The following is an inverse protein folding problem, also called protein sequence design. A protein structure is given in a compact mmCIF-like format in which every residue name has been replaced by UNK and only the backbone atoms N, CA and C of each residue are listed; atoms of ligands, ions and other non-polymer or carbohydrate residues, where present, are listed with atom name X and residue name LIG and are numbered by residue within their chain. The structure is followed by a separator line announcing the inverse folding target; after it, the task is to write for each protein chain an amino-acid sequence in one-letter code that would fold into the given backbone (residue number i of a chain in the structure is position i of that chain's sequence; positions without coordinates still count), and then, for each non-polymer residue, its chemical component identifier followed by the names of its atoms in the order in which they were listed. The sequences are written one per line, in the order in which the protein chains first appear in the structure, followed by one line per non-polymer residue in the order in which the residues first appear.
data_IF_441100044487
#
_entry.id   IF_441100044487
#
_cell.length_a   1.000
_cell.length_b   1.000
_cell.length_c   1.000
_cell.angle_alpha   90.00
_cell.angle_beta   90.00
_cell.angle_gamma   90.00
#
_symmetry.space_group_name_H-M   'P 1'
#
loop_
_entity.id
_entity.type
_entity.pdbx_description
1 polymer ?
#
# COMPACT_ATOMS: atom_id res chain seq x y z
N UNK A 1 -23.68 -19.19 37.68
CA UNK A 1 -23.13 -17.44 38.32
C UNK A 1 -22.69 -16.66 37.26
N UNK A 2 -23.35 -15.54 37.08
CA UNK A 2 -23.01 -14.94 36.01
C UNK A 2 -21.72 -14.44 35.85
N UNK A 3 -21.02 -14.85 34.97
CA UNK A 3 -19.56 -14.96 34.39
C UNK A 3 -19.72 -12.80 34.22
N UNK A 4 -18.63 -12.31 35.12
CA UNK A 4 -18.39 -10.77 35.30
C UNK A 4 -18.35 -10.15 34.13
N UNK A 5 -19.17 -9.54 33.61
CA UNK A 5 -18.92 -8.70 32.14
C UNK A 5 -17.78 -7.94 31.94
N UNK A 6 -16.74 -8.76 31.39
CA UNK A 6 -15.52 -8.23 30.90
C UNK A 6 -15.78 -7.00 29.72
N UNK A 7 -15.43 -6.01 30.57
CA UNK A 7 -15.38 -4.59 28.89
C UNK A 7 -14.68 -5.24 27.82
N UNK A 8 -15.69 -4.47 27.33
CA UNK A 8 -15.57 -4.65 25.34
C UNK A 8 -14.44 -4.04 25.21
N UNK A 9 -13.60 -3.09 25.78
CA UNK A 9 -11.95 -3.07 25.90
C UNK A 9 -10.90 -4.38 25.84
N UNK A 10 -10.92 -5.22 26.87
CA UNK A 10 -10.82 -5.96 26.99
C UNK A 10 -11.16 -7.04 25.92
N UNK A 11 -12.35 -7.70 25.77
CA UNK A 11 -12.37 -8.11 24.42
C UNK A 11 -11.67 -7.56 23.41
N UNK A 12 -11.80 -6.38 23.04
CA UNK A 12 -11.33 -5.84 21.70
C UNK A 12 -9.47 -6.28 21.87
N UNK A 13 -9.13 -5.92 22.93
CA UNK A 13 -7.60 -6.33 22.87
C UNK A 13 -7.96 -7.84 23.17
N UNK A 14 -8.22 -8.47 23.61
CA UNK A 14 -7.87 -10.56 23.49
C UNK A 14 -7.97 -10.61 22.29
N UNK A 15 -8.91 -9.92 21.18
CA UNK A 15 -9.32 -10.55 20.11
C UNK A 15 -8.14 -9.92 18.96
N UNK A 16 -7.61 -8.64 19.00
CA UNK A 16 -6.72 -8.11 18.99
C UNK A 16 -5.09 -8.30 18.20
N UNK A 17 -4.41 -9.71 19.58
CA UNK A 17 -3.77 -10.39 19.40
C UNK A 17 -3.76 -11.72 18.61
N UNK A 18 -4.96 -11.87 18.13
CA UNK A 18 -5.11 -12.89 16.67
C UNK A 18 -4.78 -12.36 15.50
N UNK A 19 -4.31 -11.41 15.03
CA UNK A 19 -4.26 -10.49 13.78
C UNK A 19 -3.03 -11.14 13.31
N UNK A 20 -4.18 -11.95 12.12
CA UNK A 20 -3.21 -12.60 11.13
C UNK A 20 -4.18 -14.62 11.42
N UNK A 21 -4.75 -14.86 12.19
CA UNK A 21 -4.97 -16.16 12.60
C UNK A 21 -6.78 -15.82 11.78
N UNK A 22 -6.95 -16.45 10.32
CA UNK A 22 -7.99 -15.55 10.12
C UNK A 22 -8.84 -16.76 10.51
N UNK A 23 -8.57 -17.88 10.67
CA UNK A 23 -9.79 -19.07 10.57
C UNK A 23 -9.88 -19.04 12.29
N UNK A 24 -9.03 -18.48 13.21
CA UNK A 24 -9.90 -18.31 14.65
C UNK A 24 -10.49 -16.56 14.73
N UNK A 25 -10.10 -16.16 13.91
CA UNK A 25 -11.04 -14.58 13.97
C UNK A 25 -12.53 -14.67 13.30
N UNK A 26 -12.59 -15.91 12.15
CA UNK A 26 -13.41 -15.90 11.50
C UNK A 26 -15.00 -17.26 12.89
N UNK A 27 -13.93 -17.69 13.83
CA UNK A 27 -14.77 -18.36 14.94
C UNK A 27 -14.94 -17.39 15.90
N UNK A 28 -14.06 -16.11 16.04
CA UNK A 28 -14.95 -15.40 16.95
C UNK A 28 -16.24 -13.98 16.67
N UNK A 29 -16.44 -14.13 15.47
CA UNK A 29 -17.53 -13.71 14.74
C UNK A 29 -18.57 -14.19 14.67
N UNK A 30 -18.53 -15.69 15.08
CA UNK A 30 -19.83 -16.75 15.49
C UNK A 30 -20.34 -16.93 17.17
N UNK A 31 -19.29 -16.18 17.88
CA UNK A 31 -19.28 -16.41 19.26
C UNK A 31 -20.40 -15.92 20.06
N UNK A 32 -20.29 -14.04 19.44
CA UNK A 32 -21.26 -13.45 20.65
C UNK A 32 -21.36 -11.90 19.84
N UNK A 33 -21.88 -11.33 19.80
CA UNK A 33 -22.32 -9.76 19.26
C UNK A 33 -20.93 -9.55 19.72
N UNK A 34 -20.29 -8.95 20.68
CA UNK A 34 -19.59 -8.09 21.21
C UNK A 34 -18.18 -8.31 20.85
N UNK A 35 -17.67 -9.68 20.27
CA UNK A 35 -16.76 -9.98 19.54
C UNK A 35 -16.52 -9.82 17.72
N UNK A 36 -17.78 -9.34 17.32
CA UNK A 36 -18.03 -9.31 16.14
C UNK A 36 -17.28 -8.20 15.08
N UNK A 37 -17.47 -7.13 15.77
CA UNK A 37 -16.71 -5.65 15.59
C UNK A 37 -15.27 -5.77 14.85
N UNK A 38 -14.66 -6.12 16.17
CA UNK A 38 -13.20 -6.63 16.33
C UNK A 38 -12.93 -7.41 15.26
N UNK A 39 -13.43 -8.24 15.20
CA UNK A 39 -13.14 -9.71 14.32
C UNK A 39 -12.86 -9.40 12.96
N UNK A 40 -14.53 -8.60 12.61
CA UNK A 40 -14.64 -8.06 11.51
C UNK A 40 -13.62 -7.16 10.68
N UNK A 41 -13.14 -6.62 11.66
CA UNK A 41 -11.97 -5.26 10.79
C UNK A 41 -10.71 -6.04 10.92
N UNK A 42 -10.36 -7.07 12.13
CA UNK A 42 -9.19 -7.53 11.53
C UNK A 42 -9.31 -8.46 10.56
N UNK A 43 -10.36 -9.28 10.83
CA UNK A 43 -10.70 -10.16 9.20
C UNK A 43 -10.15 -9.12 7.74
N UNK A 44 -10.60 -7.91 8.29
CA UNK A 44 -10.77 -6.94 6.65
C UNK A 44 -9.55 -6.25 6.76
N UNK A 45 -9.26 -6.25 7.60
CA UNK A 45 -7.84 -5.09 7.85
C UNK A 45 -6.97 -5.45 6.21
N UNK A 46 -6.57 -6.44 6.02
CA UNK A 46 -5.44 -6.76 5.15
C UNK A 46 -6.92 -7.22 3.53
N UNK A 47 -6.54 -6.42 2.20
CA UNK A 47 -6.74 -7.46 0.85
C UNK A 47 -5.40 -7.53 0.38
N UNK A 48 -5.97 -8.37 -0.07
CA UNK A 48 -4.11 -8.88 -1.38
C UNK A 48 -4.99 -9.53 -2.82
N UNK A 49 -4.86 -8.81 -3.90
CA UNK A 49 -5.08 -8.70 -4.69
C UNK A 49 -4.06 -9.38 -5.87
N UNK A 50 -4.14 -10.88 -6.54
CA UNK A 50 -3.20 -11.17 -7.16
C UNK A 50 -3.65 -11.12 -8.54
N UNK A 51 -3.46 -10.07 -9.68
CA UNK A 51 -3.90 -10.67 -10.90
C UNK A 51 -3.35 -12.02 -11.89
N UNK A 52 -2.65 -12.48 -11.33
CA UNK A 52 -1.86 -14.00 -12.22
C UNK A 52 -3.02 -14.63 -12.50
N UNK A 53 -3.62 -15.42 -11.20
CA UNK A 53 -4.20 -16.75 -10.89
C UNK A 53 -5.92 -16.66 -11.46
N UNK A 54 -6.35 -15.54 -11.30
CA UNK A 54 -7.98 -15.17 -11.22
C UNK A 54 -8.57 -14.02 -12.51
N UNK A 55 -7.78 -13.66 -12.78
CA UNK A 55 -7.29 -12.30 -13.59
C UNK A 55 -8.80 -11.19 -13.81
N UNK A 56 -9.57 -11.44 -13.78
CA UNK A 56 -11.27 -11.08 -14.42
C UNK A 56 -11.72 -10.92 -13.03
N UNK A 57 -11.87 -11.89 -11.87
CA UNK A 57 -13.01 -11.76 -11.41
C UNK A 57 -12.84 -11.10 -9.78
N UNK A 58 -11.79 -11.41 -9.66
CA UNK A 58 -11.38 -10.88 -8.23
C UNK A 58 -11.34 -9.35 -8.07
N UNK A 59 -10.73 -8.79 -9.11
CA UNK A 59 -11.28 -6.89 -9.10
C UNK A 59 -12.60 -6.46 -9.02
N UNK A 60 -13.43 -7.48 -9.98
CA UNK A 60 -15.15 -7.17 -9.95
C UNK A 60 -15.52 -7.83 -8.85
N UNK A 61 -15.51 -8.71 -8.70
CA UNK A 61 -16.16 -9.00 -6.96
C UNK A 61 -15.60 -8.45 -5.77
N UNK A 62 -14.44 -7.39 -5.95
CA UNK A 62 -14.15 -6.35 -4.94
C UNK A 62 -14.92 -5.49 -5.22
N UNK A 63 -14.82 -4.87 -6.21
CA UNK A 63 -15.33 -3.75 -6.41
C UNK A 63 -16.88 -3.60 -6.35
N UNK A 64 -17.73 -5.07 -6.61
CA UNK A 64 -18.87 -5.06 -6.45
C UNK A 64 -19.06 -5.27 -4.67
N UNK A 65 -18.53 -6.41 -3.88
CA UNK A 65 -18.23 -6.48 -2.86
C UNK A 65 -18.38 -4.57 -1.58
N UNK A 66 -17.25 -4.56 -2.25
CA UNK A 66 -17.28 -3.37 -1.85
C UNK A 66 -18.22 -1.82 -1.78
N UNK A 67 -19.04 -1.86 -3.06
CA UNK A 67 -20.17 -0.97 -3.41
C UNK A 67 -21.21 -1.18 -2.76
N UNK A 68 -21.27 -2.50 -2.59
CA UNK A 68 -22.62 -3.56 -1.87
C UNK A 68 -22.17 -2.82 0.02
N UNK A 69 -21.03 -2.73 0.18
CA UNK A 69 -20.95 -2.93 1.60
C UNK A 69 -19.56 -2.01 2.25
N UNK A 70 -20.06 -0.50 2.28
CA UNK A 70 -19.17 0.57 2.36
C UNK A 70 -18.95 0.47 3.67
N UNK A 71 -19.29 -0.30 4.81
CA UNK A 71 -18.51 -0.31 5.99
C UNK A 71 -17.09 -1.15 5.73
N UNK A 72 -17.15 -2.45 4.59
CA UNK A 72 -15.76 -2.72 4.54
C UNK A 72 -14.57 -1.98 4.22
N UNK A 73 -14.77 -0.80 3.29
CA UNK A 73 -13.95 0.15 2.69
C UNK A 73 -13.42 0.61 3.91
N UNK A 74 -14.03 0.88 5.09
CA UNK A 74 -13.54 1.79 6.22
C UNK A 74 -12.08 0.43 7.12
N UNK A 75 -12.34 -0.60 7.25
CA UNK A 75 -11.87 -1.92 7.45
C UNK A 75 -10.13 -2.14 7.15
N UNK A 76 -10.47 -1.81 5.79
CA UNK A 76 -9.41 -2.14 4.88
C UNK A 76 -7.73 -0.51 4.68
N UNK A 77 -7.18 -1.52 5.51
CA UNK A 77 -5.90 -0.37 6.12
C UNK A 77 -4.38 -1.06 5.42
N UNK A 78 -4.65 -2.26 4.56
CA UNK A 78 -4.10 -2.34 4.00
C UNK A 78 -3.90 -3.61 2.75
N UNK A 79 -3.33 -2.93 1.70
CA UNK A 79 -3.53 -3.68 -0.20
C UNK A 79 -2.35 -4.02 0.03
N UNK A 80 -2.24 -4.93 -1.07
CA UNK A 80 -1.20 -5.31 -1.85
C UNK A 80 -2.03 -6.38 -2.56
N UNK A 81 -0.67 -5.73 -4.06
CA UNK A 81 -1.27 -6.31 -5.32
C UNK A 81 0.13 -7.25 -5.72
N UNK A 82 -0.15 -8.18 -6.44
CA UNK A 82 0.33 -8.31 -7.47
C UNK A 82 0.01 -8.19 -8.98
N UNK A 83 0.82 -7.29 -9.82
CA UNK A 83 0.18 -6.87 -10.59
C UNK A 83 1.30 -7.58 -11.91
N UNK A 84 0.21 -8.29 -13.07
CA UNK A 84 0.25 -8.66 -14.50
C UNK A 84 0.13 -7.49 -15.54
N UNK A 85 1.68 -7.53 -16.14
CA UNK A 85 1.46 -6.08 -17.02
C UNK A 85 0.55 -6.75 -18.49
N UNK A 86 0.56 -8.01 -18.65
CA UNK A 86 -1.22 -8.16 -19.95
C UNK A 86 -1.51 -8.65 -19.32
N UNK A 87 -2.08 -8.24 -18.01
CA UNK A 87 -3.89 -8.22 -17.81
C UNK A 87 -4.65 -7.46 -17.69
N UNK A 88 -4.79 -7.53 -19.74
CA UNK A 88 -6.20 -6.77 -20.75
C UNK A 88 -7.00 -5.36 -19.18
N UNK A 89 -8.14 -5.82 -19.95
CA UNK A 89 -9.25 -4.43 -19.59
C UNK A 89 -9.48 -4.88 -18.28
N UNK A 90 -8.88 -6.00 -17.45
CA UNK A 90 -8.67 -5.87 -15.73
C UNK A 90 -8.42 -4.63 -15.00
N UNK A 91 -7.58 -4.06 -15.75
CA UNK A 91 -6.54 -2.79 -14.81
C UNK A 91 -7.89 -1.56 -14.59
N UNK A 92 -8.91 -1.82 -15.61
CA UNK A 92 -9.55 -0.14 -15.35
C UNK A 92 -10.72 -0.92 -14.14
N UNK A 93 -11.04 -1.92 -13.61
CA UNK A 93 -11.83 -2.39 -12.57
C UNK A 93 -10.89 -1.99 -11.28
N UNK A 94 -9.75 -2.21 -11.37
CA UNK A 94 -8.18 -1.83 -10.27
C UNK A 94 -8.51 -0.47 -10.43
N UNK A 95 -8.70 0.59 -11.11
CA UNK A 95 -8.50 1.93 -10.67
C UNK A 95 -9.17 2.06 -10.19
N UNK A 96 -10.65 1.96 -10.88
CA UNK A 96 -11.74 2.44 -9.84
C UNK A 96 -11.92 1.83 -8.41
N UNK A 97 -11.79 0.77 -7.96
CA UNK A 97 -12.00 -0.02 -6.34
C UNK A 97 -10.71 0.50 -6.03
N UNK A 98 -9.79 1.01 -6.22
CA UNK A 98 -8.00 2.07 -5.81
C UNK A 98 -8.78 3.28 -4.63
N UNK A 99 -9.52 3.48 -5.69
CA UNK A 99 -10.70 4.98 -4.77
C UNK A 99 -11.33 4.90 -3.72
N UNK A 100 -11.75 3.62 -3.88
CA UNK A 100 -12.64 3.11 -2.98
C UNK A 100 -12.15 2.44 -0.99
N UNK A 101 -10.61 3.25 -0.84
CA UNK A 101 -10.16 3.03 0.73
C UNK A 101 -9.66 4.13 1.34
N UNK A 102 -10.61 4.48 1.82
CA UNK A 102 -10.64 5.74 2.47
C UNK A 102 -9.48 5.59 3.96
N UNK A 103 -9.20 4.81 4.70
CA UNK A 103 -7.92 4.40 5.86
C UNK A 103 -7.15 3.59 5.31
N UNK A 104 -6.61 3.40 3.84
CA UNK A 104 -5.40 2.84 3.35
C UNK A 104 -3.83 3.70 4.01
N UNK A 105 -3.59 2.69 4.59
CA UNK A 105 -2.20 2.86 5.46
C UNK A 105 -0.73 1.68 4.60
N UNK A 106 -0.87 0.94 4.59
CA UNK A 106 -0.14 0.30 3.83
C UNK A 106 -0.71 -0.25 2.30
N UNK A 107 0.52 0.12 1.77
CA UNK A 107 0.00 -0.51 -0.02
C UNK A 107 1.43 -0.93 -0.34
N UNK A 108 1.38 -1.86 -1.01
CA UNK A 108 2.14 -2.81 -1.41
C UNK A 108 1.97 -3.21 -2.80
N UNK A 109 3.06 -3.12 -3.76
CA UNK A 109 3.11 -3.36 -5.02
C UNK A 109 3.89 -3.72 -5.12
N UNK A 110 3.57 -5.59 -6.04
CA UNK A 110 4.66 -6.85 -6.50
C UNK A 110 4.28 -6.92 -7.94
N UNK A 111 5.41 -6.93 -8.35
CA UNK A 111 5.37 -7.21 -9.73
C UNK A 111 6.60 -7.97 -10.31
N UNK A 112 6.01 -9.43 -10.80
CA UNK A 112 7.18 -10.67 -11.54
C UNK A 112 6.97 -10.15 -12.94
N UNK A 113 8.03 -10.88 -13.93
CA UNK A 113 7.86 -10.81 -14.79
C UNK A 113 9.16 -9.83 -15.68
N UNK A 114 9.78 -10.03 -17.03
CA UNK A 114 10.45 -9.50 -17.38
C UNK A 114 10.09 -8.24 -18.08
N UNK A 115 8.34 -7.99 -18.63
CA UNK A 115 7.66 -6.82 -18.91
C UNK A 115 7.60 -5.88 -17.64
N UNK A 116 7.42 -5.70 -16.67
CA UNK A 116 7.45 -5.06 -15.96
C UNK A 116 7.73 -3.34 -15.66
N UNK A 117 7.71 -2.90 -16.56
CA UNK A 117 7.55 -1.36 -16.96
C UNK A 117 6.62 -0.28 -16.70
N UNK A 118 6.94 0.37 -15.78
CA UNK A 118 5.69 1.22 -15.20
C UNK A 118 5.17 1.71 -16.39
N UNK A 119 5.45 2.58 -17.25
CA UNK A 119 5.09 3.12 -18.70
C UNK A 119 4.09 1.83 -19.26
N UNK A 120 3.93 0.96 -19.20
CA UNK A 120 3.41 -0.08 -19.78
C UNK A 120 1.73 -0.30 -18.60
N UNK A 121 1.78 0.15 -17.56
CA UNK A 121 0.39 0.05 -16.89
C UNK A 121 -0.62 1.20 -17.97
N UNK A 122 -1.82 0.69 -17.96
CA UNK A 122 -2.85 1.49 -17.85
C UNK A 122 -2.50 3.33 -17.17
N UNK A 123 -3.02 4.22 -18.38
CA UNK A 123 -3.23 5.24 -17.18
C UNK A 123 -3.68 5.82 -16.37
N UNK A 124 -5.08 5.16 -16.33
CA UNK A 124 -6.01 5.15 -15.43
C UNK A 124 -5.56 4.37 -14.01
N UNK A 125 -4.88 3.25 -13.69
CA UNK A 125 -4.52 2.60 -12.88
C UNK A 125 -3.25 3.06 -12.75
N UNK A 126 -2.24 3.97 -12.95
CA UNK A 126 -1.33 4.84 -12.67
C UNK A 126 -1.67 6.00 -12.15
N UNK A 127 -2.55 6.56 -12.66
CA UNK A 127 -2.91 8.07 -12.00
C UNK A 127 -3.78 7.72 -10.37
N UNK A 128 -4.39 6.29 -10.59
CA UNK A 128 -5.18 5.77 -9.06
C UNK A 128 -4.03 5.11 -8.24
N UNK A 129 -3.03 4.56 -8.31
CA UNK A 129 -1.60 4.44 -7.62
C UNK A 129 -0.80 5.25 -6.84
N UNK A 130 -0.78 6.81 -8.19
CA UNK A 130 -0.54 7.51 -7.40
C UNK A 130 -1.02 8.83 -6.63
N UNK A 131 -2.38 8.90 -6.97
CA UNK A 131 -3.39 9.31 -5.60
C UNK A 131 -3.05 8.77 -4.60
N UNK A 132 -3.24 7.68 -4.53
CA UNK A 132 -3.04 6.74 -3.44
C UNK A 132 -1.55 7.01 -2.39
N UNK A 133 -0.58 7.22 -3.25
CA UNK A 133 0.60 7.14 -2.60
C UNK A 133 0.50 8.83 -1.78
N UNK A 134 -0.36 9.78 -2.43
CA UNK A 134 -0.65 10.89 -1.64
C UNK A 134 -1.81 11.17 -0.94
N UNK A 135 -2.48 9.65 -0.24
CA UNK A 135 -3.30 10.07 0.66
C UNK A 135 -2.29 10.40 1.94
N UNK A 136 -3.24 11.02 2.71
CA UNK A 136 -2.23 11.20 4.25
C UNK A 136 -2.47 10.40 5.42
N UNK A 137 -3.56 9.31 5.13
CA UNK A 137 -3.70 8.35 5.86
C UNK A 137 -2.71 7.13 5.60
N UNK A 138 -1.65 7.08 4.09
CA UNK A 138 -0.79 6.67 3.85
C UNK A 138 0.22 6.54 4.77
N UNK A 139 1.01 5.22 5.59
CA UNK A 139 2.05 5.27 6.54
C UNK A 139 3.34 4.03 5.66
N UNK A 140 2.43 3.30 5.34
CA UNK A 140 3.81 2.64 4.62
C UNK A 140 3.82 2.15 3.55
N UNK A 141 4.69 2.43 2.35
CA UNK A 141 5.25 2.10 0.69
C UNK A 141 5.67 0.81 0.55
N UNK A 142 5.48 0.08 -0.10
CA UNK A 142 6.31 -1.38 -0.78
C UNK A 142 6.42 -1.31 -2.16
N UNK A 143 6.85 -1.21 -2.92
CA UNK A 143 7.32 -1.56 -4.75
C UNK A 143 8.24 -2.24 -4.56
N UNK A 144 8.02 -3.54 -5.56
CA UNK A 144 8.72 -4.66 -5.58
C UNK A 144 8.91 -5.08 -7.28
N UNK A 145 10.07 -5.33 -7.80
CA UNK A 145 10.24 -5.51 -9.27
C UNK A 145 9.87 -4.63 -10.37
N UNK A 146 9.50 -3.47 -10.12
CA UNK A 146 8.64 -2.36 -10.88
C UNK A 146 10.03 -1.66 -11.30
N UNK A 147 9.98 -1.89 -13.09
CA UNK A 147 11.13 -1.09 -13.88
C UNK A 147 10.74 0.63 -14.15
N UNK A 148 11.09 1.19 -13.89
CA UNK A 148 10.32 2.68 -14.61
C UNK A 148 9.53 3.32 -13.41
N UNK A 149 9.90 2.72 -12.10
CA UNK A 149 9.03 3.45 -11.30
C UNK A 149 9.38 4.99 -10.66
N UNK A 150 8.23 6.39 -10.80
CA UNK A 150 8.63 7.30 -10.24
C UNK A 150 8.92 7.35 -9.37
N UNK A 151 10.07 7.40 -8.78
CA UNK A 151 10.14 7.74 -7.44
C UNK A 151 10.73 9.19 -7.36
N UNK A 152 10.53 9.96 -7.05
CA UNK A 152 10.11 11.94 -7.08
C UNK A 152 8.70 11.75 -6.87
N UNK A 153 7.84 10.60 -6.85
CA UNK A 153 6.38 10.88 -6.25
C UNK A 153 6.41 10.77 -4.27
N UNK A 154 7.36 10.48 -3.99
CA UNK A 154 7.83 10.14 -2.65
C UNK A 154 8.42 12.14 -1.86
N UNK A 155 8.58 12.39 -2.68
CA UNK A 155 9.25 13.95 -2.44
C UNK A 155 7.97 14.25 -1.71
N UNK A 156 6.78 14.49 -2.19
CA UNK A 156 5.82 15.10 -1.88
C UNK A 156 4.43 14.47 -0.66
N UNK A 157 5.32 13.23 -0.31
CA UNK A 157 4.80 12.44 0.28
C UNK A 157 5.04 12.41 2.06
N UNK A 158 4.59 13.02 2.58
CA UNK A 158 5.43 13.76 4.30
C UNK A 158 4.39 12.95 5.07
N UNK A 159 3.39 12.48 4.77
CA UNK A 159 3.16 11.35 5.64
C UNK A 159 3.66 10.00 5.80
N UNK A 160 4.36 9.43 5.15
CA UNK A 160 5.12 8.18 4.98
C UNK A 160 6.13 8.02 5.86
N UNK A 161 6.23 6.81 6.81
CA UNK A 161 7.26 6.56 7.58
C UNK A 161 7.71 5.09 6.87
N UNK A 162 7.67 4.43 6.07
CA UNK A 162 7.92 2.93 5.98
C UNK A 162 7.94 3.39 4.31
N UNK A 163 9.25 3.19 3.42
CA UNK A 163 9.22 2.88 2.00
C UNK A 163 10.29 1.92 2.00
N UNK A 164 9.89 0.66 1.37
CA UNK A 164 10.28 -0.11 0.99
C UNK A 164 10.61 -0.40 -0.77
N UNK A 165 11.60 -0.53 -1.44
CA UNK A 165 11.85 -0.38 -2.48
C UNK A 165 13.19 -1.76 -3.25
N UNK A 166 12.44 -2.67 -3.83
CA UNK A 166 13.26 -4.34 -4.20
C UNK A 166 13.44 -3.95 -5.17
N UNK A 167 14.35 -4.60 -6.28
CA UNK A 167 14.02 -4.63 -7.65
C UNK A 167 13.34 -3.34 -8.57
N UNK A 168 13.78 -2.05 -8.24
CA UNK A 168 12.91 -1.20 -8.73
C UNK A 168 14.43 -0.22 -9.66
N UNK A 169 14.21 0.03 -10.61
CA UNK A 169 15.03 0.52 -11.47
C UNK A 169 14.27 2.09 -11.76
N UNK A 170 15.04 3.13 -11.12
CA UNK A 170 14.62 4.13 -11.33
C UNK A 170 14.46 4.90 -13.10
N UNK A 171 13.02 5.57 -13.00
CA UNK A 171 12.88 6.37 -14.12
C UNK A 171 14.32 7.43 -14.57
N UNK A 172 14.96 7.13 -15.65
CA UNK A 172 16.37 8.45 -16.27
C UNK A 172 15.45 9.41 -16.62
N UNK A 173 14.43 9.44 -16.82
CA UNK A 173 13.82 10.75 -17.25
C UNK A 173 12.58 11.02 -15.79
N UNK A 174 13.24 12.11 -15.35
CA UNK A 174 12.48 12.82 -13.98
C UNK A 174 11.29 14.05 -14.66
N UNK A 175 11.60 14.32 -16.36
CA UNK A 175 11.06 15.57 -16.91
C UNK A 175 9.37 15.31 -17.14
N UNK A 176 8.73 13.83 -17.02
CA UNK A 176 7.52 13.59 -16.99
C UNK A 176 6.59 13.81 -15.81
N UNK A 177 7.05 13.79 -14.11
CA UNK A 177 6.61 13.47 -13.24
C UNK A 177 5.94 15.12 -12.82
N UNK A 178 7.01 16.11 -13.10
CA UNK A 178 6.50 17.61 -13.00
C UNK A 178 5.00 17.77 -13.56
N UNK A 179 4.31 17.32 -14.42
CA UNK A 179 3.37 17.66 -15.13
C UNK A 179 2.01 17.29 -14.78
N UNK A 180 2.13 15.79 -13.86
CA UNK A 180 0.90 15.05 -13.28
C UNK A 180 0.37 15.28 -12.24
N UNK A 181 1.20 16.26 -11.05
CA UNK A 181 0.87 16.84 -9.88
C UNK A 181 0.58 17.75 -9.52
N UNK A 182 -0.51 18.47 -9.03
CA UNK A 182 -0.65 19.62 -8.64
C UNK A 182 0.34 20.40 -7.29
N UNK A 183 0.87 21.36 -7.85
CA UNK A 183 2.25 21.86 -6.62
C UNK A 183 1.21 21.87 -5.07
N UNK A 184 1.78 21.48 -4.47
CA UNK A 184 1.47 21.65 -2.66
C UNK A 184 2.55 22.17 -2.37
N UNK A 185 1.93 23.50 -1.90
CA UNK A 185 2.53 24.21 -0.85
C UNK A 185 2.67 24.29 0.16
N UNK A 186 2.72 22.47 0.37
CA UNK A 186 2.48 22.34 2.32
C UNK A 186 3.82 22.72 2.51
N UNK A 187 3.92 23.13 4.15
CA UNK A 187 5.14 23.36 4.89
C UNK A 187 5.36 22.35 5.80
N UNK A 188 4.55 21.26 5.51
CA UNK A 188 4.31 19.91 6.66
C UNK A 188 5.84 19.36 5.82
N UNK A 189 6.61 18.92 6.67
CA UNK A 189 8.22 17.85 7.00
C UNK A 189 7.95 16.69 7.50
N UNK A 190 7.75 15.46 6.88
CA UNK A 190 7.30 14.31 7.42
C UNK A 190 8.55 13.58 7.85
N UNK A 191 8.54 12.32 8.56
CA UNK A 191 10.07 11.93 8.68
C UNK A 191 9.83 10.11 8.57
N UNK A 192 10.93 9.92 8.11
CA UNK A 192 11.05 8.75 7.48
C UNK A 192 11.74 7.89 8.64
N UNK A 193 10.92 6.72 9.13
CA UNK A 193 11.61 5.69 10.43
C UNK A 193 12.23 4.27 9.84
N UNK A 194 11.99 3.97 8.72
CA UNK A 194 12.11 2.83 7.82
C UNK A 194 12.67 3.06 6.34
N UNK A 195 13.63 2.86 5.92
CA UNK A 195 13.98 2.40 4.43
C UNK A 195 14.91 1.19 3.97
N UNK A 196 14.20 0.50 3.54
CA UNK A 196 14.58 -0.58 3.19
C UNK A 196 14.45 -0.64 1.49
N UNK A 197 15.91 -1.10 0.71
CA UNK A 197 16.18 -1.48 -0.26
C UNK A 197 16.93 -2.89 -0.81
N UNK A 198 16.32 -3.61 -1.39
CA UNK A 198 16.84 -5.12 -1.83
C UNK A 198 17.11 -5.30 -2.95
N UNK A 199 18.26 -5.47 -3.60
CA UNK A 199 18.98 -6.25 -4.84
C UNK A 199 18.11 -7.60 -5.58
N UNK A 200 17.35 -6.98 -6.70
CA UNK A 200 17.08 -8.42 -7.87
C UNK A 200 18.10 -8.09 -8.81
N UNK A 201 18.72 -9.15 -8.26
CA UNK A 201 20.08 -9.54 -9.38
C UNK A 201 20.80 -8.46 -9.83
N UNK A 202 20.56 -7.34 -10.09
CA UNK A 202 21.89 -6.26 -10.27
C UNK A 202 21.48 -4.50 -10.17
N UNK A 203 20.99 -5.05 -9.01
CA UNK A 203 19.89 -3.84 -8.60
C UNK A 203 20.74 -2.21 -7.61
N UNK A 204 22.18 -2.05 -7.28
CA UNK A 204 21.89 -1.29 -6.46
C UNK A 204 21.96 0.09 -6.38
N UNK A 205 21.33 0.94 -7.96
CA UNK A 205 21.07 1.80 -8.29
C UNK A 205 19.49 2.32 -7.28
N UNK A 206 18.88 1.57 -7.13
CA UNK A 206 17.50 1.67 -6.63
C UNK A 206 17.31 2.90 -5.31
N UNK A 207 17.69 2.30 -4.36
CA UNK A 207 18.37 2.56 -2.98
C UNK A 207 18.87 3.90 -3.16
N UNK A 208 20.13 3.96 -4.12
CA UNK A 208 20.87 5.22 -4.28
C UNK A 208 19.81 5.98 -4.83
N UNK A 209 19.24 5.71 -5.78
CA UNK A 209 18.52 6.78 -6.47
C UNK A 209 17.17 7.17 -5.34
N UNK A 210 16.55 6.44 -4.97
CA UNK A 210 15.40 6.97 -4.04
C UNK A 210 16.40 8.34 -2.91
N UNK A 211 17.68 7.44 -2.08
CA UNK A 211 18.28 8.03 -1.21
C UNK A 211 18.37 9.77 -1.85
N UNK A 212 18.84 10.06 -2.88
CA UNK A 212 19.12 11.18 -4.14
C UNK A 212 17.60 11.71 -4.01
N UNK A 213 16.91 11.29 -4.49
CA UNK A 213 15.38 11.92 -4.62
C UNK A 213 15.36 12.66 -2.81
N UNK A 214 15.39 11.46 -2.13
CA UNK A 214 14.63 12.19 -0.61
C UNK A 214 15.41 13.46 0.04
N UNK A 215 16.72 13.30 -0.27
CA UNK A 215 18.04 14.34 -0.23
C UNK A 215 17.68 15.61 -0.44
N UNK A 216 17.09 15.34 -2.01
CA UNK A 216 16.34 17.13 -2.37
C UNK A 216 16.07 17.84 -1.43
N UNK A 217 16.23 19.18 -1.48
CA UNK A 217 16.19 20.47 -0.58
C UNK A 217 14.28 20.18 -0.29
N UNK A 218 13.45 20.00 -1.30
CA UNK A 218 12.14 19.78 -2.14
C UNK A 218 11.51 18.56 -1.33
N UNK A 219 12.40 18.00 -1.24
CA UNK A 219 11.86 17.29 -0.30
C UNK A 219 10.44 17.08 0.91
N UNK A 220 9.60 16.44 1.22
CA UNK A 220 8.65 16.64 2.46
C UNK A 220 9.13 15.48 3.38
N UNK A 221 9.78 14.59 3.17
CA UNK A 221 10.44 13.76 4.02
C UNK A 221 12.16 13.88 4.23
N UNK A 222 12.43 13.83 5.55
CA UNK A 222 13.37 13.86 6.03
C UNK A 222 13.70 12.67 6.79
N UNK A 223 15.22 12.40 6.51
CA UNK A 223 16.10 10.72 6.73
C UNK A 223 16.53 10.93 8.60
N UNK A 224 16.32 12.25 9.25
CA UNK A 224 17.38 12.60 10.07
C UNK A 224 16.33 11.53 11.29
N UNK A 225 15.20 10.84 11.36
CA UNK A 225 14.80 10.30 12.54
C UNK A 225 14.94 8.94 11.61
N UNK A 226 15.61 8.15 10.77
CA UNK A 226 15.83 6.98 10.62
C UNK A 226 16.31 6.55 11.48
N UNK A 227 15.48 5.37 11.60
CA UNK A 227 16.02 3.84 12.70
C UNK A 227 16.27 3.00 11.90
N UNK A 228 15.89 2.67 11.03
CA UNK A 228 16.18 1.53 10.30
C UNK A 228 16.51 1.83 8.49
N UNK A 229 17.64 1.32 8.44
CA UNK A 229 18.57 1.26 7.13
C UNK A 229 18.69 0.10 6.77
N UNK A 230 18.21 -0.73 5.26
CA UNK A 230 18.90 -1.97 5.01
C UNK A 230 19.00 -1.55 3.41
N UNK A 231 20.21 -1.38 3.39
CA UNK A 231 20.39 -1.54 1.71
C UNK A 231 21.40 -2.70 1.56
N UNK A 232 21.07 -3.32 0.69
CA UNK A 232 22.20 -4.52 -0.24
C UNK A 232 23.21 -3.50 -1.32
N UNK A 233 24.17 -3.18 -0.94
CA UNK A 233 25.43 -2.34 -1.08
C UNK A 233 25.79 -3.22 -2.08
#
# INVERSE_FOLDING_TARGET
MPIPHLSQELIDSIIAQLRGDVQTLRKCTLVCQSFLPTAQRLLFAAVELDSSTEGTNVCTKLQTSLSLNPRLQRYIESLSFRLFWHAGNHIQVLAGALTMFPNLRSLIIRSFGTENQWIALDSSLRYALLNILNQAELVSVSVTGVQGFPLSVFMRCHQLRHISIEGVVAHSNNSHVHHFLPVSSDPNTGWLESLSGGEWESGAGSTRALVDVLTNPHSSLRLSRLRSFAAAL
#
